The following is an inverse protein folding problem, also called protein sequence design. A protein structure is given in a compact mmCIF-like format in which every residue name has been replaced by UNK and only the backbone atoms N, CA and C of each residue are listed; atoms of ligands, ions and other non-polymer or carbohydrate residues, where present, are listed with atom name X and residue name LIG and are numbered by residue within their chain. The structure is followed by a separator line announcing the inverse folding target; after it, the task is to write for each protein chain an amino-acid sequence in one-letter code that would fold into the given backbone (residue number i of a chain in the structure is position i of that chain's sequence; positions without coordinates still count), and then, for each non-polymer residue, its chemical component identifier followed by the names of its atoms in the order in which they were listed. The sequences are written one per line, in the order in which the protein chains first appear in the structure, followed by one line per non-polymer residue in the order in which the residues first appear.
data_IF_432067431299
#
_entry.id   IF_432067431299
#
_cell.length_a   1.000
_cell.length_b   1.000
_cell.length_c   1.000
_cell.angle_alpha   90.00
_cell.angle_beta   90.00
_cell.angle_gamma   90.00
#
_symmetry.space_group_name_H-M   'P 1'
#
loop_
_entity.id
_entity.type
_entity.pdbx_description
1 polymer ?
#
# COMPACT_ATOMS: atom_id res chain seq x y z
N UNK A 1 18.19 4.74 11.78
CA UNK A 1 17.82 4.47 10.70
C UNK A 1 18.10 6.18 9.61
N UNK A 2 18.80 5.79 8.65
CA UNK A 2 19.10 7.51 8.05
C UNK A 2 19.29 6.70 6.35
N UNK A 3 19.24 7.64 5.50
CA UNK A 3 19.00 7.53 3.91
C UNK A 3 20.41 7.48 3.77
N UNK A 4 21.24 8.59 4.44
CA UNK A 4 23.05 8.25 4.81
C UNK A 4 23.72 6.84 4.61
N UNK A 5 23.15 6.10 5.81
CA UNK A 5 23.34 4.92 5.87
C UNK A 5 22.97 3.28 5.27
N UNK A 6 21.69 4.11 4.58
CA UNK A 6 20.71 3.37 3.94
C UNK A 6 20.43 3.70 2.65
N UNK A 7 21.56 3.26 1.87
CA UNK A 7 20.75 3.60 -0.02
C UNK A 7 19.42 3.44 -0.60
N UNK A 8 19.20 1.96 0.21
CA UNK A 8 17.83 1.68 -0.55
C UNK A 8 16.97 2.43 0.02
N UNK A 9 16.78 3.08 1.28
CA UNK A 9 15.70 3.96 2.18
C UNK A 9 14.74 2.93 2.13
N UNK A 10 13.50 3.23 1.81
CA UNK A 10 12.24 2.57 2.24
C UNK A 10 12.26 0.88 1.75
N UNK A 11 13.03 0.90 1.17
CA UNK A 11 13.23 -0.43 0.46
C UNK A 11 14.37 -1.59 1.57
N UNK A 12 14.75 -0.73 2.22
CA UNK A 12 15.84 -1.25 3.61
C UNK A 12 15.00 -1.72 4.72
N UNK A 13 14.05 -0.60 5.25
CA UNK A 13 13.24 -0.61 6.57
C UNK A 13 11.86 -0.46 6.35
N UNK A 14 11.48 0.19 5.23
CA UNK A 14 9.74 0.69 5.35
C UNK A 14 9.59 1.73 5.92
N UNK A 15 8.52 1.93 7.06
CA UNK A 15 8.50 2.80 7.25
C UNK A 15 9.25 3.18 8.88
N UNK A 16 9.83 2.49 8.88
CA UNK A 16 11.00 2.43 10.00
C UNK A 16 11.02 1.44 11.30
N UNK A 17 11.56 2.43 12.53
CA UNK A 17 11.60 1.16 13.24
C UNK A 17 10.45 0.78 14.02
N UNK A 18 9.95 -0.07 14.79
CA UNK A 18 8.95 -0.13 15.86
C UNK A 18 9.17 0.46 17.03
N UNK A 19 7.54 0.93 17.17
CA UNK A 19 7.91 1.69 18.26
C UNK A 19 6.44 0.84 19.04
N UNK A 20 6.47 -0.19 20.17
CA UNK A 20 5.00 -0.91 20.36
C UNK A 20 4.20 -0.67 21.72
N UNK A 21 4.94 0.50 21.52
CA UNK A 21 3.93 1.49 22.82
C UNK A 21 3.18 2.48 21.76
N UNK A 22 3.42 3.02 20.93
CA UNK A 22 2.66 4.06 19.90
C UNK A 22 1.97 2.66 19.07
N UNK A 23 2.43 2.04 18.74
CA UNK A 23 1.36 0.86 17.94
C UNK A 23 0.29 -0.01 18.65
N UNK A 24 0.06 -0.02 19.97
CA UNK A 24 -0.62 -0.64 20.80
C UNK A 24 -2.16 0.34 20.77
N UNK A 25 -2.19 1.64 20.84
CA UNK A 25 -3.04 2.59 20.41
C UNK A 25 -2.64 3.65 19.22
N UNK A 26 -2.94 3.16 17.65
CA UNK A 26 -2.26 3.98 16.88
C UNK A 26 -3.46 4.84 16.67
N UNK A 27 -4.20 5.02 17.10
CA UNK A 27 -5.35 6.60 16.79
C UNK A 27 -5.70 6.12 15.44
N UNK A 28 -5.68 5.79 14.47
CA UNK A 28 -5.99 5.11 12.62
C UNK A 28 -5.42 4.34 12.01
N UNK A 29 -6.06 3.16 11.50
CA UNK A 29 -5.12 2.32 10.77
C UNK A 29 -5.98 2.05 9.50
N UNK A 30 -5.40 1.67 8.48
CA UNK A 30 -5.46 0.78 7.34
C UNK A 30 -6.37 -0.56 7.16
N UNK A 31 -7.20 -0.66 7.44
CA UNK A 31 -8.24 -1.70 7.63
C UNK A 31 -8.17 -2.63 6.25
N UNK A 32 -7.90 -3.75 5.59
CA UNK A 32 -8.08 -4.47 4.86
C UNK A 32 -8.54 -5.65 4.91
N UNK A 33 -9.39 -6.77 3.95
CA UNK A 33 -10.10 -7.69 3.85
C UNK A 33 -9.26 -8.90 3.14
N UNK A 34 -9.71 -10.22 2.97
CA UNK A 34 -8.91 -11.21 2.11
C UNK A 34 -9.48 -10.59 0.67
N UNK A 35 -11.14 -10.15 1.03
CA UNK A 35 -11.45 -9.74 -0.92
C UNK A 35 -11.11 -8.86 -1.08
N UNK A 36 -10.44 -7.55 -0.88
CA UNK A 36 -9.70 -6.54 -1.00
C UNK A 36 -8.03 -7.31 -1.93
N UNK A 37 -7.28 -8.05 -0.95
CA UNK A 37 -6.09 -9.36 -1.40
C UNK A 37 -6.54 -10.14 -2.74
N UNK A 38 -7.54 -10.41 -3.02
CA UNK A 38 -8.08 -10.94 -4.04
C UNK A 38 -8.38 -10.27 -5.11
N UNK A 39 -9.21 -9.11 -5.06
CA UNK A 39 -9.33 -7.97 -5.99
C UNK A 39 -7.43 -7.66 -6.62
N UNK A 40 -6.87 -7.21 -5.62
CA UNK A 40 -5.58 -6.52 -5.94
C UNK A 40 -4.95 -7.89 -6.42
N UNK A 41 -4.92 -9.30 -6.03
CA UNK A 41 -4.22 -10.52 -7.29
C UNK A 41 -5.01 -10.38 -8.23
N UNK A 42 -6.13 -10.66 -8.54
CA UNK A 42 -7.02 -9.81 -9.95
C UNK A 42 -6.43 -9.07 -10.68
N UNK A 43 -6.20 -8.09 -11.01
CA UNK A 43 -5.15 -6.33 -11.01
C UNK A 43 -4.28 -6.82 -11.49
N UNK A 44 -3.13 -8.11 -10.76
CA UNK A 44 -2.19 -8.10 -11.22
C UNK A 44 -1.94 -9.35 -11.93
N UNK A 45 -3.06 -10.08 -12.34
CA UNK A 45 -3.53 -10.80 -13.70
C UNK A 45 -4.07 -12.41 -13.03
N UNK A 46 -3.90 -12.50 -12.06
CA UNK A 46 -3.80 -13.98 -11.46
C UNK A 46 -5.22 -14.61 -12.21
N UNK A 47 -5.30 -15.70 -12.50
CA UNK A 47 -6.32 -16.53 -12.81
C UNK A 47 -7.17 -17.05 -11.64
N UNK A 48 -8.36 -17.19 -12.06
CA UNK A 48 -9.28 -18.09 -11.54
C UNK A 48 -9.15 -19.29 -10.74
N UNK A 49 -8.35 -19.69 -11.57
CA UNK A 49 -7.38 -21.17 -11.06
C UNK A 49 -6.43 -20.74 -9.85
N UNK A 50 -5.75 -20.06 -10.13
CA UNK A 50 -4.73 -19.36 -9.59
C UNK A 50 -4.94 -18.72 -7.44
N UNK A 51 -6.15 -18.42 -7.93
CA UNK A 51 -7.01 -17.42 -7.09
C UNK A 51 -7.41 -18.96 -5.99
N UNK A 52 -8.04 -19.43 -6.39
CA UNK A 52 -8.37 -20.76 -5.77
C UNK A 52 -7.42 -21.28 -5.02
N UNK A 53 -6.58 -21.89 -5.57
CA UNK A 53 -5.29 -22.49 -5.25
C UNK A 53 -4.99 -21.71 -4.01
N UNK A 54 -4.63 -19.99 -3.52
CA UNK A 54 -4.44 -19.43 -2.74
C UNK A 54 -5.24 -18.58 -1.71
N UNK A 55 -6.46 -18.58 -2.10
CA UNK A 55 -8.05 -18.16 -0.98
C UNK A 55 -8.46 -19.50 -0.47
N UNK A 56 -8.34 -20.76 -1.28
CA UNK A 56 -9.03 -21.98 -0.99
C UNK A 56 -10.64 -21.80 -0.96
N UNK A 57 -10.67 -20.87 -1.39
CA UNK A 57 -12.45 -20.01 -1.36
C UNK A 57 -12.54 -20.39 -3.07
N UNK A 58 -13.85 -20.32 -3.63
CA UNK A 58 -14.10 -20.29 -5.33
C UNK A 58 -14.34 -19.48 -5.17
N UNK A 59 -13.37 -17.80 -5.32
CA UNK A 59 -13.07 -16.65 -5.36
C UNK A 59 -12.71 -16.67 -7.14
N UNK A 60 -13.99 -15.39 -7.87
CA UNK A 60 -13.63 -15.59 -9.37
C UNK A 60 -13.04 -14.07 -9.40
N UNK A 61 -12.31 -13.70 -10.47
CA UNK A 61 -11.51 -12.09 -10.75
C UNK A 61 -13.25 -11.92 -12.08
N UNK A 62 -14.05 -12.10 -12.19
CA UNK A 62 -14.82 -11.95 -13.62
C UNK A 62 -15.44 -10.70 -13.33
N UNK A 63 -15.81 -10.01 -12.62
CA UNK A 63 -16.17 -8.63 -12.05
C UNK A 63 -14.55 -7.75 -11.47
N UNK A 64 -13.48 -7.95 -10.95
CA UNK A 64 -12.71 -7.57 -10.56
C UNK A 64 -11.47 -7.34 -11.07
N UNK A 65 -11.16 -7.16 -12.16
CA UNK A 65 -9.89 -7.28 -12.67
C UNK A 65 -9.61 -5.86 -13.71
N UNK A 66 -9.79 -5.41 -12.45
CA UNK A 66 -9.42 -3.81 -13.07
C UNK A 66 -7.96 -3.68 -12.46
N UNK A 67 -6.89 -3.19 -13.60
CA UNK A 67 -5.70 -3.03 -13.13
C UNK A 67 -5.16 -1.59 -12.59
N UNK A 68 -6.37 -0.94 -11.86
CA UNK A 68 -6.07 0.14 -10.92
C UNK A 68 -6.17 -0.37 -9.27
N UNK A 69 -6.60 -1.91 -9.45
CA UNK A 69 -6.48 -1.83 -8.10
C UNK A 69 -5.12 -2.44 -7.54
N UNK A 70 -4.58 -3.30 -7.95
CA UNK A 70 -2.97 -2.90 -7.56
C UNK A 70 -2.80 -1.93 -6.85
N UNK A 71 -3.03 -0.36 -7.34
CA UNK A 71 -2.24 0.55 -6.45
C UNK A 71 -3.42 1.12 -5.66
N UNK A 72 -4.89 0.61 -5.13
CA UNK A 72 -5.93 0.86 -4.67
C UNK A 72 -6.05 -0.27 -3.23
N UNK A 73 -4.86 -1.08 -3.13
CA UNK A 73 -4.93 -1.61 -1.76
C UNK A 73 -4.56 -0.78 -0.87
N UNK A 74 -5.54 -1.41 0.03
CA UNK A 74 -5.31 -0.29 1.49
C UNK A 74 -4.58 -0.17 2.24
N UNK A 75 -2.84 0.14 1.54
CA UNK A 75 -1.80 -0.31 2.89
C UNK A 75 -1.21 0.84 3.15
N UNK A 76 -0.57 1.17 4.12
CA UNK A 76 -0.48 2.14 4.56
C UNK A 76 1.14 3.02 4.50
N UNK A 77 1.57 2.27 3.05
CA UNK A 77 2.59 2.53 2.15
C UNK A 77 1.85 3.41 0.34
N UNK A 78 2.96 3.75 0.07
CA UNK A 78 2.59 4.41 -1.39
C UNK A 78 3.77 4.04 -2.29
N UNK A 79 3.48 3.34 -2.95
CA UNK A 79 4.27 2.63 -3.83
C UNK A 79 4.59 2.80 -5.72
N UNK A 80 4.81 3.55 -6.36
CA UNK A 80 4.97 4.10 -8.08
C UNK A 80 6.32 3.01 -8.60
N UNK A 81 5.97 2.51 -9.26
CA UNK A 81 7.14 1.81 -10.05
C UNK A 81 7.24 3.07 -11.51
N UNK A 82 7.88 3.70 -11.58
CA UNK A 82 7.94 4.51 -12.73
C UNK A 82 9.39 4.24 -13.70
N UNK A 83 9.05 4.49 -15.65
CA UNK A 83 10.17 4.22 -16.00
C UNK A 83 10.89 5.52 -16.15
N UNK A 84 12.12 6.00 -16.41
CA UNK A 84 12.74 7.03 -15.81
C UNK A 84 12.74 8.13 -16.95
N UNK A 85 11.71 7.70 -17.83
CA UNK A 85 12.04 8.51 -19.49
C UNK A 85 10.24 9.66 -19.58
N UNK A 86 9.60 9.47 -18.07
CA UNK A 86 8.18 10.45 -18.40
C UNK A 86 7.83 10.61 -17.18
N UNK A 87 7.15 11.87 -16.87
CA UNK A 87 7.13 12.64 -15.82
C UNK A 87 5.27 11.90 -15.47
N UNK A 88 5.28 11.23 -14.38
CA UNK A 88 4.43 10.04 -14.03
C UNK A 88 3.35 10.71 -12.54
N UNK A 89 2.25 10.75 -12.98
CA UNK A 89 1.25 11.04 -11.49
C UNK A 89 0.22 9.96 -11.30
N UNK A 90 0.27 9.36 -10.19
CA UNK A 90 -0.85 8.89 -9.79
C UNK A 90 -1.56 9.02 -8.36
N UNK A 91 -2.79 8.78 -8.93
CA UNK A 91 -3.95 8.97 -7.41
C UNK A 91 -4.13 7.91 -6.74
N UNK A 92 -3.74 7.73 -5.34
CA UNK A 92 -4.13 7.00 -4.33
C UNK A 92 -5.55 7.22 -3.78
N UNK A 93 -6.43 5.90 -3.69
CA UNK A 93 -7.60 5.90 -3.07
C UNK A 93 -7.42 5.06 -1.87
N UNK A 94 -7.06 5.62 -0.71
CA UNK A 94 -6.93 4.96 0.89
C UNK A 94 -8.37 5.21 1.72
N UNK A 95 -8.75 4.15 2.64
CA UNK A 95 -9.56 4.75 3.64
C UNK A 95 -8.52 4.28 5.04
N UNK A 96 -8.89 5.41 5.71
CA UNK A 96 -8.30 5.40 7.18
C UNK A 96 -9.51 5.00 8.54
N UNK A 97 -9.58 4.23 9.04
CA UNK A 97 -10.31 4.31 9.96
C UNK A 97 -9.96 3.84 11.93
N UNK A 98 -10.92 5.34 12.32
CA UNK A 98 -10.29 5.72 13.57
C UNK A 98 -10.46 4.49 14.26
N UNK A 99 -9.97 4.15 15.32
CA UNK A 99 -9.79 3.15 16.26
C UNK A 99 -9.47 3.46 17.33
N UNK A 100 -9.32 4.83 17.73
CA UNK A 100 -9.49 5.59 19.14
C UNK A 100 -10.39 5.67 19.80
N UNK A 101 -11.01 5.97 21.11
CA UNK A 101 -12.49 6.04 21.72
C UNK A 101 -12.83 7.24 21.15
N UNK A 102 -12.46 8.84 20.54
CA UNK A 102 -12.79 9.74 20.71
C UNK A 102 -13.28 9.99 18.90
N UNK A 103 -13.85 10.62 18.77
CA UNK A 103 -14.23 11.35 17.22
C UNK A 103 -13.74 12.53 17.15
N UNK A 104 -12.50 12.09 16.83
CA UNK A 104 -11.64 13.14 16.18
C UNK A 104 -11.11 13.74 14.93
N UNK A 105 -11.03 14.81 14.56
CA UNK A 105 -10.68 15.73 13.44
C UNK A 105 -8.79 15.35 13.19
N UNK A 106 -8.06 15.14 12.21
CA UNK A 106 -7.64 14.87 11.81
C UNK A 106 -6.86 15.87 10.48
N UNK A 107 -5.55 16.24 10.19
CA UNK A 107 -4.98 17.10 9.09
C UNK A 107 -4.07 16.49 9.01
N UNK A 108 -3.93 16.56 7.48
CA UNK A 108 -2.88 15.72 6.92
C UNK A 108 -1.48 16.63 6.25
N UNK A 109 -0.26 16.11 6.36
CA UNK A 109 0.72 16.97 6.34
C UNK A 109 1.73 15.99 5.52
N UNK A 110 1.63 16.38 3.84
CA UNK A 110 2.82 16.11 3.43
C UNK A 110 3.96 16.52 3.09
N UNK A 111 4.96 15.59 3.13
CA UNK A 111 6.60 16.50 2.87
C UNK A 111 6.93 15.84 1.17
N UNK A 112 7.44 17.19 0.29
CA UNK A 112 7.79 16.84 -0.63
C UNK A 112 9.27 16.50 -1.04
N UNK A 113 9.68 15.45 -1.65
CA UNK A 113 11.20 15.00 -1.75
C UNK A 113 11.20 14.27 -3.41
N UNK A 114 11.84 14.71 -3.86
CA UNK A 114 12.68 14.83 -5.09
C UNK A 114 13.54 13.21 -5.02
N UNK A 115 12.86 12.14 -6.08
CA UNK A 115 13.64 10.92 -5.80
C UNK A 115 14.73 11.09 -7.22
N UNK A 116 16.00 11.23 -6.99
CA UNK A 116 17.20 10.96 -8.08
C UNK A 116 17.01 9.59 -8.61
N UNK A 117 16.34 8.71 -9.41
CA UNK A 117 16.45 7.22 -9.54
C UNK A 117 17.96 7.15 -10.42
N UNK A 118 19.11 6.76 -9.49
CA UNK A 118 20.29 5.93 -10.42
C UNK A 118 19.55 5.01 -11.62
N UNK A 119 19.54 4.88 -12.65
CA UNK A 119 19.41 3.59 -13.58
C UNK A 119 20.42 2.53 -13.15
N UNK A 120 19.98 1.35 -13.03
CA UNK A 120 20.77 0.25 -13.09
C UNK A 120 21.23 -0.30 -14.59
#
# INVERSE_FOLDING_TARGET
MSSALNPEAEFAYGAGLLNPVKAANPGLVYDISEADYAEFLCGEGYTDKELRILTQEKTTCKEKANKKAVYNLNLPSFTLSVNSTTIYGYVYHRTVTNVGSATSTYKSKSNVFTIVGNSS
#
